data_IF_658966704272
#
_entry.id   IF_658966704272
#
_cell.length_a   1.000
_cell.length_b   1.000
_cell.length_c   1.000
_cell.angle_alpha   90.00
_cell.angle_beta   90.00
_cell.angle_gamma   90.00
#
_symmetry.space_group_name_H-M   'P 1'
#
loop_
_entity.id
_entity.type
_entity.pdbx_description
1 polymer ?
#
# COMPACT_ATOMS: atom_id res chain seq x y z
N UNK A 1 3.84 20.15 25.58
CA UNK A 1 3.48 19.27 25.08
C UNK A 1 2.54 19.26 23.96
N UNK A 2 3.22 18.80 22.48
CA UNK A 2 2.24 19.22 21.01
C UNK A 2 1.39 18.62 21.11
N UNK A 3 0.24 19.54 20.99
CA UNK A 3 -1.30 19.45 20.74
C UNK A 3 -2.19 18.84 19.70
N UNK A 4 -2.49 17.33 19.92
CA UNK A 4 -2.64 16.35 19.00
C UNK A 4 -3.22 17.00 17.77
N UNK A 5 -3.63 16.84 16.61
CA UNK A 5 -4.16 17.42 15.92
C UNK A 5 -5.54 17.60 16.00
N UNK A 6 -6.85 19.02 15.70
CA UNK A 6 -7.94 18.70 16.34
C UNK A 6 -8.36 17.99 14.73
N UNK A 7 -8.83 17.02 14.84
CA UNK A 7 -9.91 16.25 13.34
C UNK A 7 -10.84 16.78 13.66
N UNK A 8 -11.21 17.47 12.88
CA UNK A 8 -13.06 17.79 12.61
C UNK A 8 -13.52 16.96 12.39
N UNK A 9 -14.40 16.22 13.03
CA UNK A 9 -15.49 14.85 12.58
C UNK A 9 -16.38 15.12 11.89
N UNK A 10 -15.67 15.15 10.61
CA UNK A 10 -16.35 15.34 8.81
C UNK A 10 -15.51 15.47 8.14
N UNK A 11 -14.31 16.36 8.14
CA UNK A 11 -13.28 16.81 7.45
C UNK A 11 -12.27 15.43 7.29
N UNK A 12 -11.79 15.08 5.96
CA UNK A 12 -10.53 14.23 5.54
C UNK A 12 -9.84 15.10 4.44
N UNK A 13 -8.87 14.91 4.07
CA UNK A 13 -8.47 15.79 2.40
C UNK A 13 -8.47 14.27 1.68
N UNK A 14 -8.02 13.22 2.07
CA UNK A 14 -8.68 11.50 1.30
C UNK A 14 -9.01 10.94 2.13
N UNK A 15 -10.33 10.38 1.35
CA UNK A 15 -10.46 8.90 2.13
C UNK A 15 -10.20 7.97 0.87
N UNK A 16 -9.93 6.96 1.20
CA UNK A 16 -9.33 5.85 1.03
C UNK A 16 -10.53 4.52 1.03
N UNK A 17 -11.32 4.16 0.02
CA UNK A 17 -12.05 2.80 -0.18
C UNK A 17 -11.30 1.47 -0.05
N UNK A 18 -11.16 0.53 0.64
CA UNK A 18 -10.67 -0.59 0.84
C UNK A 18 -9.23 -0.75 1.33
N UNK A 19 -9.46 -1.70 2.39
CA UNK A 19 -8.20 -2.12 3.38
C UNK A 19 -7.68 -3.01 2.66
N UNK A 20 -7.10 -3.35 1.36
CA UNK A 20 -6.18 -4.26 0.64
C UNK A 20 -4.67 -3.42 0.66
N UNK A 21 -4.06 -4.30 -0.09
CA UNK A 21 -2.22 -3.67 0.16
C UNK A 21 -2.40 -2.64 -0.60
N UNK A 22 -2.77 -1.98 -1.66
CA UNK A 22 -2.57 -1.15 -2.41
C UNK A 22 -3.43 0.47 -1.98
N UNK A 23 -4.85 0.13 -1.00
CA UNK A 23 -5.18 0.96 -0.14
C UNK A 23 -4.75 1.38 1.14
N UNK A 24 -3.86 0.25 1.77
CA UNK A 24 -3.38 0.55 3.00
C UNK A 24 -1.67 1.19 2.56
N UNK A 25 -0.91 0.86 1.78
CA UNK A 25 0.08 1.73 0.96
C UNK A 25 -0.38 3.20 0.65
N UNK A 26 -1.40 3.64 0.14
CA UNK A 26 -1.73 4.40 -0.40
C UNK A 26 -2.48 5.47 0.79
N UNK A 27 -2.84 5.32 1.74
CA UNK A 27 -3.31 5.77 3.03
C UNK A 27 -1.69 6.33 3.59
N UNK A 28 -1.05 5.08 3.97
CA UNK A 28 0.33 5.34 4.51
C UNK A 28 1.04 6.22 4.30
N UNK A 29 1.20 6.34 2.97
CA UNK A 29 2.00 7.14 1.62
C UNK A 29 1.70 8.61 1.93
N UNK A 30 0.16 9.17 1.87
CA UNK A 30 -0.53 10.21 2.12
C UNK A 30 -0.67 10.66 3.73
N UNK A 31 -0.64 9.78 4.45
CA UNK A 31 -0.46 10.36 5.78
C UNK A 31 1.00 10.58 5.85
N UNK A 32 1.94 10.04 5.65
CA UNK A 32 3.39 10.43 5.83
C UNK A 32 3.96 11.81 4.73
N UNK A 33 2.96 12.37 3.95
CA UNK A 33 2.65 13.66 3.49
C UNK A 33 1.88 14.78 4.11
N UNK A 34 1.80 14.00 5.22
CA UNK A 34 1.07 15.35 6.53
C UNK A 34 -1.00 15.30 6.17
N UNK A 35 -1.45 14.81 5.08
CA UNK A 35 -2.52 15.14 4.48
C UNK A 35 -3.72 14.08 5.87
N UNK A 36 -4.92 14.47 6.29
CA UNK A 36 -5.68 14.06 6.79
C UNK A 36 -6.16 13.05 6.42
N UNK A 37 -5.86 11.49 6.65
CA UNK A 37 -6.53 10.29 5.46
C UNK A 37 -7.52 9.25 6.55
N UNK A 38 -9.02 9.10 5.85
CA UNK A 38 -9.61 8.23 6.76
C UNK A 38 -9.51 6.37 5.62
N UNK A 39 -9.05 5.62 5.81
CA UNK A 39 -9.48 4.47 5.33
C UNK A 39 -10.61 3.46 5.54
N UNK A 40 -11.54 3.50 4.94
CA UNK A 40 -12.37 2.58 5.48
C UNK A 40 -12.23 0.98 4.87
N UNK A 41 -12.71 -0.08 5.60
CA UNK A 41 -13.05 -1.50 4.99
C UNK A 41 -14.20 -1.74 5.43
N UNK A 42 -14.46 -2.70 4.50
CA UNK A 42 -15.77 -3.59 4.70
C UNK A 42 -15.89 -4.83 5.62
N UNK A 43 -14.36 -4.94 5.64
CA UNK A 43 -14.33 -6.21 6.22
C UNK A 43 -13.22 -6.10 7.32
N UNK A 44 -12.50 -7.04 7.68
CA UNK A 44 -10.65 -6.83 8.19
C UNK A 44 -9.86 -6.64 7.23
N UNK A 45 -8.98 -6.41 7.67
CA UNK A 45 -7.94 -5.60 6.70
C UNK A 45 -6.83 -6.66 5.72
N UNK A 46 -7.19 -7.14 4.79
CA UNK A 46 -6.39 -7.61 3.92
C UNK A 46 -7.66 -8.74 3.67
N UNK A 47 -8.42 -8.88 3.86
CA UNK A 47 -9.45 -10.38 4.09
C UNK A 47 -9.92 -10.32 2.68
N UNK A 48 -9.40 -10.25 1.64
CA UNK A 48 -9.10 -10.63 0.34
C UNK A 48 -8.03 -11.31 -0.30
N UNK A 49 -7.86 -10.69 -1.91
CA UNK A 49 -7.01 -10.65 -2.18
C UNK A 49 -5.22 -10.70 -1.70
N UNK A 50 -5.30 -9.47 -0.74
CA UNK A 50 -4.27 -9.06 -0.30
C UNK A 50 -3.60 -10.40 0.89
N UNK A 51 -4.54 -11.01 1.04
CA UNK A 51 -3.97 -12.37 1.97
C UNK A 51 -4.02 -13.91 1.07
N UNK A 52 -4.80 -13.59 -0.11
CA UNK A 52 -4.92 -14.92 -1.26
C UNK A 52 -3.99 -14.90 -1.89
N UNK A 53 -2.66 -14.31 -1.96
CA UNK A 53 -1.71 -14.31 -2.60
C UNK A 53 -0.49 -15.74 -2.50
N UNK A 54 0.39 -15.91 -3.10
CA UNK A 54 1.41 -17.10 -2.91
C UNK A 54 2.65 -16.57 -2.01
N UNK A 55 2.20 -15.83 -1.26
CA UNK A 55 2.62 -14.98 -0.55
C UNK A 55 4.89 -15.03 -0.25
N UNK A 56 4.57 -14.35 -1.96
CA UNK A 56 6.24 -14.25 -2.31
C UNK A 56 6.43 -12.71 -3.05
N UNK A 57 7.23 -12.05 -2.58
CA UNK A 57 7.68 -11.06 -3.42
C UNK A 57 9.01 -10.97 -4.38
N UNK A 58 8.54 -11.23 -5.43
CA UNK A 58 8.99 -11.81 -6.76
C UNK A 58 9.02 -10.60 -7.85
N UNK A 59 10.32 -11.15 -8.66
CA UNK A 59 10.47 -10.13 -10.16
C UNK A 59 9.61 -10.75 -11.21
N UNK A 60 9.15 -11.60 -10.63
CA UNK A 60 7.86 -12.40 -11.77
C UNK A 60 8.73 -13.07 -12.95
N UNK A 61 9.92 -13.99 -12.61
CA UNK A 61 10.23 -14.31 -14.05
C UNK A 61 9.68 -14.56 -15.38
N UNK A 62 8.42 -15.61 -15.40
CA UNK A 62 7.64 -15.78 -16.29
C UNK A 62 7.40 -14.20 -17.57
N UNK A 63 7.54 -13.30 -16.99
CA UNK A 63 7.22 -12.02 -17.61
C UNK A 63 7.74 -11.54 -18.42
N UNK A 64 9.22 -12.26 -18.36
CA UNK A 64 10.37 -12.26 -19.08
C UNK A 64 10.17 -12.69 -20.65
N UNK A 65 9.85 -13.65 -20.33
CA UNK A 65 8.75 -14.30 -21.93
C UNK A 65 7.89 -13.39 -22.80
N UNK A 66 7.12 -12.46 -21.56
CA UNK A 66 6.18 -11.48 -23.00
C UNK A 66 7.14 -9.92 -23.23
N UNK A 67 8.39 -9.86 -22.92
CA UNK A 67 9.41 -8.57 -23.09
C UNK A 67 8.78 -8.23 -21.88
N UNK A 68 8.06 -8.00 -20.80
CA UNK A 68 7.67 -7.45 -19.64
C UNK A 68 8.99 -6.77 -18.57
N UNK A 69 9.77 -6.62 -19.59
CA UNK A 69 11.54 -5.84 -18.29
C UNK A 69 11.29 -4.83 -17.65
N UNK A 70 10.52 -3.90 -17.64
CA UNK A 70 9.89 -2.74 -17.30
C UNK A 70 9.74 -3.46 -15.51
N UNK A 71 8.30 -4.02 -15.94
CA UNK A 71 7.86 -4.82 -14.81
C UNK A 71 9.05 -5.71 -13.82
N UNK A 72 9.91 -6.30 -14.63
CA UNK A 72 10.47 -7.37 -13.92
C UNK A 72 11.29 -6.26 -13.09
N UNK A 73 12.13 -5.63 -13.88
CA UNK A 73 13.02 -4.87 -13.35
C UNK A 73 12.69 -3.70 -12.16
N UNK A 74 11.44 -3.12 -12.00
CA UNK A 74 11.15 -2.57 -11.26
C UNK A 74 10.34 -3.46 -9.53
N UNK A 75 10.25 -5.03 -10.07
CA UNK A 75 9.87 -5.64 -8.59
C UNK A 75 10.81 -6.45 -8.25
N UNK A 76 12.05 -6.16 -9.10
CA UNK A 76 13.21 -6.65 -8.38
C UNK A 76 13.62 -6.01 -7.61
N UNK A 77 13.91 -4.47 -8.21
CA UNK A 77 14.29 -3.07 -7.16
C UNK A 77 13.37 -2.78 -5.97
N UNK A 78 12.17 -2.88 -6.14
CA UNK A 78 11.35 -2.40 -5.01
C UNK A 78 11.30 -3.56 -3.61
N UNK A 79 11.67 -4.91 -4.04
CA UNK A 79 12.25 -6.18 -3.32
C UNK A 79 13.14 -5.70 -2.17
N UNK A 80 13.57 -5.32 -2.69
CA UNK A 80 15.66 -5.02 -1.71
C UNK A 80 14.74 -3.71 -1.24
N UNK A 81 14.02 -2.56 -1.28
CA UNK A 81 13.36 -1.66 -0.41
C UNK A 81 12.45 -2.24 0.67
N UNK A 82 11.50 -3.03 0.25
CA UNK A 82 10.67 -3.79 1.16
C UNK A 82 11.92 -4.85 2.00
N UNK A 83 12.65 -5.04 1.91
CA UNK A 83 13.48 -6.01 2.59
C UNK A 83 14.14 -5.00 4.00
N UNK A 84 14.73 -3.50 3.11
CA UNK A 84 14.94 -2.34 3.87
C UNK A 84 13.87 -1.68 5.29
N UNK A 85 13.05 -1.98 4.76
CA UNK A 85 11.67 -1.54 5.60
C UNK A 85 11.25 -2.99 6.83
N UNK A 86 11.88 -3.80 6.57
CA UNK A 86 11.65 -4.92 7.45
C UNK A 86 12.21 -4.92 8.72
#
# INVERSE_FOLDING_TARGET
MPQAPSTKVGSCDLLVVGGGINGTGIARDAAGRGLSVILCEQHDLAAHTSSASTKLIHGGLRYLEHGQFALVRKALEEREVLLGLA
#
